data_IF_253418813289
#
_entry.id   IF_253418813289
#
_cell.length_a   1.000
_cell.length_b   1.000
_cell.length_c   1.000
_cell.angle_alpha   90.00
_cell.angle_beta   90.00
_cell.angle_gamma   90.00
#
_symmetry.space_group_name_H-M   'P 1'
#
loop_
_entity.id
_entity.type
_entity.pdbx_description
1 polymer ?
#
# COMPACT_ATOMS: atom_id res chain seq x y z
N UNK A 1 -21.04 -16.58 -7.70
CA UNK A 1 -21.50 -17.86 -7.11
C UNK A 1 -22.24 -18.58 -8.83
N UNK A 2 -22.10 -19.90 -9.16
CA UNK A 2 -23.06 -20.41 -10.11
C UNK A 2 -24.24 -20.69 -9.48
N UNK A 3 -25.69 -20.12 -9.57
CA UNK A 3 -26.88 -20.15 -9.14
C UNK A 3 -27.91 -21.80 -9.69
N UNK A 4 -26.60 -22.46 -10.54
CA UNK A 4 -27.57 -23.75 -10.99
C UNK A 4 -26.74 -24.71 -10.94
N UNK A 5 -25.27 -24.42 -10.23
CA UNK A 5 -24.21 -25.74 -9.13
C UNK A 5 -25.28 -26.44 -8.98
N UNK A 6 -24.93 -27.89 -8.92
CA UNK A 6 -25.28 -28.56 -7.90
C UNK A 6 -24.16 -28.74 -6.90
N UNK A 7 -23.12 -28.50 -7.03
CA UNK A 7 -22.39 -28.95 -5.95
C UNK A 7 -21.45 -27.56 -5.89
N UNK A 8 -21.27 -26.51 -4.41
CA UNK A 8 -20.24 -25.66 -4.04
C UNK A 8 -18.87 -26.01 -4.58
N UNK A 9 -17.51 -25.00 -4.42
CA UNK A 9 -16.36 -25.20 -4.97
C UNK A 9 -15.58 -26.23 -3.62
N UNK A 10 -16.29 -26.64 -2.47
CA UNK A 10 -15.97 -27.18 -1.71
C UNK A 10 -16.41 -28.36 -1.67
N UNK A 11 -17.03 -28.73 -2.29
CA UNK A 11 -18.03 -30.17 -2.34
C UNK A 11 -18.93 -29.81 -1.67
N UNK A 12 -19.84 -29.17 -1.23
CA UNK A 12 -20.73 -29.30 -0.56
C UNK A 12 -22.04 -29.26 -1.47
N UNK A 13 -23.42 -29.77 -1.19
CA UNK A 13 -24.50 -30.00 -2.48
C UNK A 13 -24.64 -28.34 -2.16
N UNK A 14 -25.34 -27.73 -3.42
CA UNK A 14 -25.47 -26.51 -3.24
C UNK A 14 -26.92 -26.20 -3.58
N UNK A 15 -27.52 -26.96 -3.61
CA UNK A 15 -29.72 -27.13 -3.73
C UNK A 15 -29.99 -25.81 -4.98
N UNK A 16 -29.55 -26.39 -5.97
CA UNK A 16 -30.20 -25.67 -6.63
C UNK A 16 -32.20 -25.30 -7.47
N UNK A 17 -32.01 -24.48 -7.39
CA UNK A 17 -33.72 -24.70 -7.66
C UNK A 17 -34.00 -25.26 -8.46
N UNK A 18 -33.58 -25.57 -9.63
CA UNK A 18 -33.86 -26.57 -10.51
C UNK A 18 -33.05 -27.60 -10.62
N UNK A 19 -33.13 -29.41 -10.55
CA UNK A 19 -32.24 -30.09 -11.33
C UNK A 19 -33.28 -30.83 -13.00
N UNK A 20 -32.64 -31.43 -13.64
CA UNK A 20 -32.67 -32.21 -14.84
C UNK A 20 -33.25 -33.49 -14.26
N UNK A 21 -32.21 -34.34 -13.11
CA UNK A 21 -32.23 -35.71 -12.95
C UNK A 21 -31.79 -35.38 -11.43
N UNK A 22 -33.38 -36.16 -10.72
CA UNK A 22 -33.30 -36.46 -9.42
C UNK A 22 -32.30 -37.10 -8.54
N UNK A 23 -31.83 -38.33 -9.92
CA UNK A 23 -30.49 -38.89 -9.54
C UNK A 23 -28.96 -38.26 -9.30
N UNK A 24 -28.98 -36.95 -9.87
CA UNK A 24 -27.56 -36.21 -9.51
C UNK A 24 -27.31 -35.71 -8.00
N UNK A 25 -28.79 -35.88 -7.81
CA UNK A 25 -29.37 -34.86 -6.46
C UNK A 25 -28.98 -36.23 -5.32
N UNK A 26 -27.78 -35.71 -4.20
CA UNK A 26 -27.29 -36.48 -3.33
C UNK A 26 -28.66 -37.28 -2.69
N UNK A 27 -28.96 -38.12 -2.24
CA UNK A 27 -29.77 -39.15 -1.98
C UNK A 27 -30.69 -38.99 -0.48
N UNK A 28 -29.63 -37.92 0.44
CA UNK A 28 -29.89 -37.35 1.65
C UNK A 28 -30.93 -36.26 1.34
N UNK A 29 -31.05 -35.59 0.18
CA UNK A 29 -31.34 -34.40 -0.48
C UNK A 29 -33.03 -34.23 -1.27
N UNK A 30 -32.82 -35.37 -1.83
CA UNK A 30 -34.01 -35.78 -3.26
C UNK A 30 -35.28 -35.54 -2.73
N UNK A 31 -36.01 -35.85 -1.26
CA UNK A 31 -37.19 -35.22 -1.04
C UNK A 31 -37.09 -33.63 -1.12
N UNK A 32 -36.12 -33.15 -0.87
CA UNK A 32 -36.70 -31.48 -1.14
C UNK A 32 -37.19 -30.95 -2.44
N UNK A 33 -36.57 -31.60 -3.95
CA UNK A 33 -37.22 -31.77 -5.17
C UNK A 33 -38.56 -32.42 -5.23
N UNK A 34 -39.42 -31.74 -6.32
CA UNK A 34 -40.76 -32.00 -6.41
C UNK A 34 -40.90 -32.15 -7.70
N UNK A 35 -41.33 -32.62 -8.52
CA UNK A 35 -41.94 -32.88 -10.03
C UNK A 35 -42.45 -31.65 -10.50
N UNK A 36 -42.09 -31.00 -11.40
CA UNK A 36 -42.22 -29.51 -11.93
C UNK A 36 -43.76 -29.93 -12.07
N UNK A 37 -44.89 -29.31 -12.10
CA UNK A 37 -46.20 -29.67 -12.70
C UNK A 37 -46.26 -28.77 -13.47
N UNK A 38 -46.90 -29.25 -14.82
CA UNK A 38 -47.00 -29.27 -16.05
C UNK A 38 -45.49 -28.76 -17.22
N UNK A 39 -44.33 -29.50 -16.94
CA UNK A 39 -43.80 -29.13 -17.84
C UNK A 39 -43.00 -30.96 -17.92
N UNK A 40 -43.31 -31.13 -19.46
CA UNK A 40 -43.38 -32.60 -20.40
C UNK A 40 -41.32 -33.41 -20.07
N UNK A 41 -40.67 -32.26 -19.41
CA UNK A 41 -39.30 -32.65 -19.72
C UNK A 41 -38.88 -33.45 -18.22
N UNK A 42 -39.62 -33.82 -17.49
CA UNK A 42 -39.70 -34.27 -16.19
C UNK A 42 -38.64 -33.61 -15.04
N UNK A 43 -38.52 -32.13 -15.15
CA UNK A 43 -37.50 -31.78 -14.64
C UNK A 43 -38.18 -31.88 -12.88
N UNK A 44 -37.15 -31.67 -11.67
CA UNK A 44 -37.82 -31.41 -10.51
C UNK A 44 -37.10 -30.10 -10.09
N UNK A 45 -38.18 -29.56 -9.20
CA UNK A 45 -37.64 -28.31 -8.46
C UNK A 45 -37.62 -28.36 -7.22
N UNK A 46 -37.04 -27.24 -6.73
CA UNK A 46 -36.83 -27.89 -5.44
C UNK A 46 -38.13 -26.91 -4.46
N UNK A 47 -38.73 -27.50 -3.35
CA UNK A 47 -39.72 -27.40 -2.59
C UNK A 47 -40.03 -25.96 -2.29
N UNK A 48 -41.03 -25.19 -2.36
CA UNK A 48 -41.58 -23.87 -2.22
C UNK A 48 -40.76 -23.39 -0.55
N UNK A 49 -40.96 -24.19 0.02
CA UNK A 49 -40.95 -24.36 1.55
C UNK A 49 -38.99 -24.11 2.07
N UNK A 50 -38.34 -25.22 1.42
CA UNK A 50 -37.27 -25.39 1.23
C UNK A 50 -36.21 -24.27 0.75
N UNK A 51 -37.00 -23.80 -0.27
CA UNK A 51 -36.71 -22.48 -1.00
C UNK A 51 -36.60 -21.37 -0.38
N UNK A 52 -37.81 -20.50 0.12
CA UNK A 52 -38.21 -19.77 1.01
C UNK A 52 -37.48 -19.27 2.64
N UNK A 53 -37.45 -20.45 3.13
CA UNK A 53 -37.06 -20.83 4.33
C UNK A 53 -35.30 -20.88 4.51
N UNK A 54 -34.47 -21.27 3.68
CA UNK A 54 -33.49 -22.12 3.71
C UNK A 54 -32.77 -21.52 2.38
N UNK A 55 -32.95 -21.63 1.37
CA UNK A 55 -32.34 -20.88 -0.13
C UNK A 55 -32.24 -20.00 -0.31
N UNK A 56 -33.33 -18.62 -0.39
CA UNK A 56 -33.47 -17.39 -0.67
C UNK A 56 -32.59 -16.53 0.30
N UNK A 57 -32.91 -17.06 1.97
CA UNK A 57 -32.17 -16.10 2.76
C UNK A 57 -30.98 -16.88 2.83
N UNK A 58 -30.14 -17.49 2.39
CA UNK A 58 -29.00 -18.00 2.01
C UNK A 58 -28.36 -17.52 0.81
N UNK A 59 -29.05 -17.40 -0.24
CA UNK A 59 -28.35 -16.38 -0.82
C UNK A 59 -28.58 -14.40 -0.70
N UNK A 60 -29.31 -14.61 -0.18
CA UNK A 60 -29.27 -13.05 0.08
C UNK A 60 -27.92 -12.64 0.81
N UNK A 61 -27.58 -13.41 2.07
CA UNK A 61 -26.64 -13.30 2.62
C UNK A 61 -25.41 -13.54 2.50
N UNK A 62 -25.54 -14.41 1.07
CA UNK A 62 -24.23 -14.51 0.50
C UNK A 62 -24.47 -13.40 0.17
N UNK A 63 -24.62 -12.58 -0.75
CA UNK A 63 -24.93 -11.53 -1.75
C UNK A 63 -25.07 -10.27 -0.48
N UNK A 64 -25.15 -10.28 0.42
CA UNK A 64 -24.59 -9.54 1.51
C UNK A 64 -23.53 -9.33 1.68
N UNK A 65 -22.95 -10.60 2.74
CA UNK A 65 -21.19 -10.89 2.34
C UNK A 65 -20.26 -10.22 1.12
N UNK A 66 -20.37 -10.88 0.38
CA UNK A 66 -19.86 -10.56 -0.87
C UNK A 66 -20.05 -8.91 -0.97
N UNK A 67 -21.00 -8.37 -0.90
CA UNK A 67 -20.79 -6.51 -0.89
C UNK A 67 -20.24 -6.28 -0.07
N UNK A 68 -20.55 -6.95 0.98
CA UNK A 68 -19.82 -5.82 2.45
C UNK A 68 -17.89 -6.28 2.28
N UNK A 69 -17.41 -7.66 1.43
CA UNK A 69 -16.20 -7.98 1.24
C UNK A 69 -15.70 -6.85 0.16
N UNK A 70 -16.85 -6.34 -0.73
CA UNK A 70 -16.34 -5.76 -2.70
C UNK A 70 -15.91 -4.40 -1.45
N UNK A 71 -16.58 -3.80 -0.50
CA UNK A 71 -16.76 -2.57 -0.21
C UNK A 71 -15.81 -2.42 1.00
N UNK A 72 -15.38 -3.55 1.65
CA UNK A 72 -14.53 -3.48 2.77
C UNK A 72 -12.81 -3.47 1.60
N UNK A 73 -12.84 -4.77 0.35
CA UNK A 73 -11.34 -4.23 -0.31
C UNK A 73 -10.86 -2.97 -0.75
N UNK A 74 -12.38 -2.37 -1.27
CA UNK A 74 -12.35 -0.91 -1.98
C UNK A 74 -11.68 0.54 -0.35
N UNK A 75 -11.91 0.29 0.32
CA UNK A 75 -11.69 0.78 1.28
C UNK A 75 -9.97 0.67 1.76
N UNK A 76 -10.10 -0.45 1.98
CA UNK A 76 -8.64 -1.24 2.78
C UNK A 76 -7.84 -0.69 1.40
N UNK A 77 -7.68 -0.60 0.12
CA UNK A 77 -6.84 -0.05 -0.86
C UNK A 77 -7.04 1.13 -0.77
N UNK A 78 -7.65 2.28 -0.85
CA UNK A 78 -7.34 3.50 -0.59
C UNK A 78 -6.76 4.09 0.83
N UNK A 79 -7.55 2.99 2.08
CA UNK A 79 -6.52 3.55 3.38
C UNK A 79 -4.75 3.19 3.13
N UNK A 80 -4.53 2.40 2.61
CA UNK A 80 -3.56 1.79 2.24
C UNK A 80 -2.43 2.75 1.37
N UNK A 81 -3.27 3.44 0.32
CA UNK A 81 -2.57 4.08 -0.66
C UNK A 81 -2.30 5.24 -0.05
N UNK A 82 -3.38 6.00 1.06
CA UNK A 82 -3.21 7.16 1.86
C UNK A 82 -2.25 7.04 3.23
N UNK A 83 -2.15 5.64 3.70
CA UNK A 83 -0.89 5.62 4.57
C UNK A 83 -0.01 5.25 4.31
N UNK A 84 0.53 4.77 3.18
CA UNK A 84 1.67 4.96 1.87
C UNK A 84 2.22 6.23 1.89
N UNK A 85 1.37 7.20 1.30
CA UNK A 85 1.67 8.26 1.15
C UNK A 85 1.95 9.07 2.35
N UNK A 86 1.45 9.04 3.13
CA UNK A 86 1.25 9.55 4.58
C UNK A 86 3.01 9.16 4.69
N UNK A 87 3.24 7.56 5.14
CA UNK A 87 4.54 7.25 5.70
C UNK A 87 5.85 7.68 4.87
N UNK A 88 5.34 8.15 3.43
CA UNK A 88 6.38 8.41 2.53
C UNK A 88 6.84 9.78 2.67
N UNK A 89 5.79 10.79 3.15
CA UNK A 89 6.01 12.38 3.52
C UNK A 89 6.84 12.64 5.06
N UNK A 90 6.08 11.04 5.72
CA UNK A 90 6.67 11.75 7.19
C UNK A 90 8.51 11.52 6.80
N UNK A 91 8.73 10.47 6.28
CA UNK A 91 10.50 9.77 5.69
C UNK A 91 11.16 11.16 5.25
N UNK A 92 10.46 11.39 4.40
CA UNK A 92 10.85 12.84 3.57
C UNK A 92 11.14 13.56 4.66
N UNK A 93 10.12 14.51 5.12
CA UNK A 93 10.68 15.39 6.71
C UNK A 93 11.29 15.25 7.69
N UNK A 94 11.30 13.99 7.81
CA UNK A 94 12.09 13.19 8.74
C UNK A 94 13.68 13.48 8.07
N UNK A 95 13.58 12.67 7.22
CA UNK A 95 15.20 13.00 6.51
C UNK A 95 15.90 14.70 6.38
N UNK A 96 14.93 15.36 5.94
CA UNK A 96 15.00 16.71 5.34
C UNK A 96 15.38 17.49 6.53
N UNK A 97 14.83 17.41 7.84
CA UNK A 97 15.33 17.88 9.38
C UNK A 97 16.61 17.31 9.51
N UNK A 98 16.48 15.65 9.60
CA UNK A 98 17.83 15.47 10.47
C UNK A 98 18.87 15.87 9.49
N UNK A 99 18.68 16.18 8.24
CA UNK A 99 19.98 16.76 7.26
C UNK A 99 19.91 18.24 7.27
N UNK A 100 19.25 18.83 7.58
CA UNK A 100 19.32 20.01 8.12
C UNK A 100 20.26 20.69 9.14
N UNK A 101 19.64 19.85 10.11
CA UNK A 101 20.68 20.06 11.65
C UNK A 101 22.04 19.46 11.57
N UNK A 102 22.32 17.83 10.54
CA UNK A 102 23.03 18.02 10.81
C UNK A 102 23.89 18.92 9.97
N UNK A 103 23.88 19.70 8.81
CA UNK A 103 24.35 20.75 8.18
C UNK A 103 24.32 21.96 8.64
N UNK A 104 24.12 22.20 10.28
CA UNK A 104 24.50 23.00 11.08
C UNK A 104 23.14 24.33 11.24
N UNK A 105 22.00 24.19 10.59
CA UNK A 105 21.06 25.22 10.13
C UNK A 105 20.48 25.55 11.50
N UNK A 106 20.52 26.68 11.98
CA UNK A 106 19.63 26.91 13.60
C UNK A 106 18.05 26.22 13.18
N UNK A 107 17.79 25.84 14.62
CA UNK A 107 16.14 25.07 14.52
C UNK A 107 15.20 26.36 14.42
N UNK A 108 15.36 27.16 14.02
CA UNK A 108 14.20 28.38 14.22
C UNK A 108 14.21 28.37 12.72
N UNK A 109 14.83 28.42 12.02
CA UNK A 109 15.09 28.18 10.23
C UNK A 109 14.71 26.90 9.37
N UNK A 110 14.83 26.11 9.60
CA UNK A 110 14.95 24.64 9.61
C UNK A 110 13.91 24.54 8.65
N UNK A 111 12.51 24.97 9.32
CA UNK A 111 11.09 24.36 8.79
C UNK A 111 11.13 25.94 7.32
N UNK A 112 11.58 26.91 7.96
CA UNK A 112 12.24 27.74 5.68
C UNK A 112 13.02 26.85 5.14
N UNK A 113 14.14 25.99 5.29
CA UNK A 113 15.01 25.55 4.48
C UNK A 113 14.19 24.43 3.79
N UNK A 114 13.53 23.68 4.93
CA UNK A 114 12.50 22.69 3.88
C UNK A 114 11.64 23.18 3.41
N UNK A 115 10.80 24.57 3.46
CA UNK A 115 9.57 24.90 2.66
C UNK A 115 10.70 25.16 1.25
N UNK A 116 11.27 25.77 1.00
CA UNK A 116 12.21 26.42 0.03
C UNK A 116 12.57 25.04 -0.62
N UNK A 117 13.58 24.12 0.02
CA UNK A 117 13.43 23.14 -1.13
C UNK A 117 12.68 22.07 -1.46
N UNK A 118 11.40 22.00 -0.79
CA UNK A 118 10.27 21.76 -1.14
C UNK A 118 9.75 22.53 -2.46
N UNK A 119 9.50 23.33 -2.60
CA UNK A 119 9.45 24.74 -3.57
C UNK A 119 10.05 24.21 -5.23
N UNK A 120 11.51 23.92 -4.60
CA UNK A 120 12.35 23.61 -5.81
C UNK A 120 13.04 22.01 -6.29
N UNK A 121 12.45 21.24 -5.23
CA UNK A 121 12.63 20.15 -5.81
C UNK A 121 11.24 18.80 -5.66
N UNK A 122 11.55 18.13 -5.72
CA UNK A 122 10.49 17.06 -5.68
C UNK A 122 11.57 15.96 -5.20
N UNK A 123 10.50 15.30 -4.43
CA UNK A 123 11.60 13.99 -3.14
C UNK A 123 11.01 13.04 -3.49
N UNK A 124 11.94 11.80 -3.85
CA UNK A 124 10.95 10.01 -4.01
C UNK A 124 11.85 9.42 -2.83
N UNK A 125 11.02 8.29 -2.29
CA UNK A 125 11.59 7.78 -1.66
C UNK A 125 11.70 6.18 -2.42
N UNK A 126 12.89 5.96 -2.22
CA UNK A 126 13.80 4.25 -2.37
C UNK A 126 13.42 3.34 -1.57
N UNK A 127 12.10 2.51 -1.35
CA UNK A 127 12.00 1.67 -0.86
C UNK A 127 12.65 0.51 -0.64
N UNK A 128 13.89 0.51 -2.22
CA UNK A 128 14.59 -0.93 -2.27
C UNK A 128 15.59 -1.17 -1.55
N UNK A 129 16.25 -0.25 -0.21
CA UNK A 129 16.99 -0.31 0.43
C UNK A 129 16.54 -1.22 1.50
N UNK A 130 17.72 -2.01 1.72
CA UNK A 130 17.16 -3.38 3.33
C UNK A 130 17.05 -2.49 4.56
N UNK A 131 17.61 -1.44 4.46
CA UNK A 131 18.00 -0.85 5.96
C UNK A 131 17.04 1.28 6.06
N UNK A 132 15.87 0.86 5.39
CA UNK A 132 14.60 1.74 5.84
C UNK A 132 14.89 2.61 4.90
N UNK A 133 15.02 2.92 3.55
CA UNK A 133 14.88 3.45 2.06
C UNK A 133 15.59 4.98 2.12
N UNK A 134 16.18 5.12 1.29
CA UNK A 134 16.79 6.47 1.17
C UNK A 134 15.94 7.13 0.48
N UNK A 135 16.14 8.72 0.76
CA UNK A 135 15.03 10.02 0.13
C UNK A 135 16.11 10.04 -1.10
N UNK A 136 15.43 10.51 -2.20
CA UNK A 136 16.38 11.58 -3.21
C UNK A 136 15.44 12.39 -3.80
N UNK A 137 16.42 13.22 -3.81
CA UNK A 137 15.94 14.98 -4.70
C UNK A 137 15.70 14.93 -5.71
N UNK A 138 14.97 15.12 -6.63
CA UNK A 138 15.40 15.73 -8.17
C UNK A 138 14.82 16.81 -8.05
N UNK A 139 16.33 17.90 -8.19
CA UNK A 139 16.36 19.20 -8.44
C UNK A 139 16.24 19.29 -10.08
N UNK A 140 15.49 19.82 -11.21
CA UNK A 140 15.69 20.46 -12.21
C UNK A 140 16.12 18.84 -13.36
N UNK A 141 15.84 18.01 -12.87
CA UNK A 141 16.30 16.67 -13.74
C UNK A 141 17.42 16.26 -13.36
N UNK A 142 17.62 16.16 -12.12
CA UNK A 142 19.56 16.09 -11.24
C UNK A 142 18.62 15.41 -9.97
N UNK A 143 18.80 13.81 -10.38
CA UNK A 143 18.98 13.88 -8.75
C UNK A 143 19.96 13.32 -7.59
N UNK A 144 19.76 13.73 -6.59
CA UNK A 144 20.69 14.16 -5.55
C UNK A 144 20.14 13.65 -4.13
N UNK A 145 21.35 13.09 -3.62
CA UNK A 145 20.78 13.10 -1.96
C UNK A 145 20.29 14.38 -1.65
N UNK A 146 19.65 14.10 -0.76
CA UNK A 146 19.16 15.30 0.83
C UNK A 146 20.56 15.80 1.14
N UNK A 147 20.94 15.51 1.34
CA UNK A 147 22.75 15.91 2.09
C UNK A 147 23.21 16.79 0.90
N UNK A 148 23.54 16.06 -0.06
CA UNK A 148 23.71 17.30 -1.42
C UNK A 148 23.21 18.48 -1.83
N UNK A 149 21.81 18.32 -1.69
CA UNK A 149 20.70 19.02 -1.97
C UNK A 149 20.82 20.47 -1.04
N UNK A 150 21.20 20.09 0.40
CA UNK A 150 21.04 21.03 1.34
C UNK A 150 22.30 21.65 1.26
N UNK A 151 23.58 21.04 1.13
CA UNK A 151 24.85 21.26 1.43
C UNK A 151 24.80 22.43 0.11
N UNK A 152 24.51 22.43 -1.49
CA UNK A 152 24.27 22.91 -2.56
C UNK A 152 23.34 24.09 -2.22
N UNK A 153 22.45 24.24 -1.75
CA UNK A 153 21.25 25.27 -1.28
C UNK A 153 21.85 25.96 -0.20
N UNK A 154 22.94 25.36 1.07
CA UNK A 154 23.64 26.21 1.56
C UNK A 154 25.14 27.14 1.45
N UNK A 155 25.27 26.52 0.24
CA UNK A 155 26.38 27.22 -0.87
C UNK A 155 26.17 28.58 -2.00
N UNK A 156 24.43 28.47 -2.11
CA UNK A 156 24.47 29.24 -2.34
C UNK A 156 24.21 30.83 -1.85
N UNK A 157 23.73 31.89 -3.03
CA UNK A 157 23.24 33.15 -2.18
C UNK A 157 22.29 33.56 -1.23
N UNK A 158 21.13 31.95 -1.61
CA UNK A 158 19.99 32.25 -1.13
C UNK A 158 19.96 31.53 0.75
N UNK A 159 21.23 30.25 0.31
CA UNK A 159 21.37 29.52 1.37
C UNK A 159 22.20 30.58 2.32
N UNK A 160 22.64 31.49 2.12
CA UNK A 160 23.79 32.00 2.59
C UNK A 160 23.17 32.66 4.30
N UNK A 161 21.89 33.10 4.17
CA UNK A 161 20.98 33.68 5.73
C UNK A 161 21.15 32.28 6.62
N UNK A 162 20.61 30.85 6.05
CA UNK A 162 20.83 30.18 6.80
C UNK A 162 21.43 28.97 7.20
N UNK A 163 23.38 29.27 6.90
CA UNK A 163 24.31 29.15 7.82
C UNK A 163 24.26 29.40 9.49
N UNK A 164 24.15 28.23 9.70
CA UNK A 164 24.37 28.37 11.41
C UNK A 164 25.89 29.29 11.78
N UNK A 165 26.24 29.91 12.79
CA UNK A 165 27.69 30.48 13.36
C UNK A 165 28.41 29.37 12.42
N UNK A 166 29.37 29.86 11.67
CA UNK A 166 30.56 29.17 10.67
C UNK A 166 30.30 27.68 11.52
N UNK A 167 30.40 27.24 9.84
CA UNK A 167 30.58 26.02 9.41
C UNK A 167 32.64 26.41 9.94
N UNK A 168 32.89 25.31 11.02
CA UNK A 168 34.51 24.81 11.07
C UNK A 168 34.45 24.60 9.60
N UNK A 169 35.52 24.96 9.00
CA UNK A 169 36.10 24.12 7.46
C UNK A 169 35.67 23.07 7.80
N UNK A 170 35.54 22.10 6.71
CA UNK A 170 35.52 21.24 6.25
C UNK A 170 37.24 20.34 6.78
N UNK A 171 36.99 19.49 8.09
CA UNK A 171 38.30 19.17 8.72
C UNK A 171 39.10 18.11 7.40
N UNK A 172 40.01 19.18 6.94
CA UNK A 172 41.05 18.76 5.59
C UNK A 172 42.01 17.73 6.04
N UNK A 173 41.69 17.10 7.90
CA UNK A 173 42.52 16.49 8.48
C UNK A 173 42.28 15.39 8.12
N UNK A 174 41.02 14.78 7.15
CA UNK A 174 41.25 12.98 7.60
C UNK A 174 41.79 12.27 6.16
N UNK A 175 42.03 13.08 5.20
CA UNK A 175 43.00 12.83 3.94
C UNK A 175 44.07 13.25 4.47
N UNK A 176 44.70 14.29 4.97
CA UNK A 176 46.09 14.32 5.47
C UNK A 176 46.52 13.16 6.82
N UNK A 177 45.55 12.83 7.52
CA UNK A 177 45.48 12.08 8.68
C UNK A 177 46.28 10.43 7.82
N UNK A 178 45.37 10.62 6.83
CA UNK A 178 45.37 9.06 6.14
C UNK A 178 47.07 8.88 5.40
N UNK A 179 47.42 9.95 4.99
CA UNK A 179 48.51 9.87 4.38
C UNK A 179 49.96 9.98 5.07
N UNK A 180 49.58 10.49 6.39
CA UNK A 180 50.85 10.75 7.13
C UNK A 180 51.08 9.61 8.37
N UNK A 181 49.99 8.40 8.35
CA UNK A 181 49.95 7.11 8.71
C UNK A 181 50.67 6.20 7.29
N UNK A 182 50.71 6.98 6.83
CA UNK A 182 50.98 6.03 5.49
C UNK A 182 52.28 6.21 5.13
N UNK A 183 52.94 7.18 5.57
CA UNK A 183 54.82 8.07 5.17
C UNK A 183 55.41 7.34 6.76
N UNK A 184 54.52 6.98 7.97
CA UNK A 184 55.16 6.31 9.13
C UNK A 184 55.14 4.89 9.28
N UNK A 185 54.68 4.26 8.10
CA UNK A 185 55.11 2.71 7.54
C UNK A 185 56.26 2.55 6.76
N UNK A 186 57.14 3.26 6.63
CA UNK A 186 57.99 3.30 5.67
C UNK A 186 59.81 3.34 6.24
#
# INVERSE_FOLDING_TARGET
MDKRALFLEDGSFAAPRTVRNIEDVPETHRDWYLPEAGKEDGRYILNHEIWKKVREPYEREVERIEKAMADLKAKHETDLEREKQVRKREKIDATLRSTCEDAGIPAGLIEGVIALLSEESTFEVDDSYEFGGVVIANSNGTLNSVEALVENFLDSDEGAAFRGKRRAAPSDGYFASLIAGLKERR
#
